data_IF_203561843465
#
_entry.id   IF_203561843465
#
_cell.length_a   1.000
_cell.length_b   1.000
_cell.length_c   1.000
_cell.angle_alpha   90.00
_cell.angle_beta   90.00
_cell.angle_gamma   90.00
#
_symmetry.space_group_name_H-M   'P 1'
#
loop_
_entity.id
_entity.type
_entity.pdbx_description
1 polymer ?
#
# COMPACT_ATOMS: atom_id res chain seq x y z
N UNK A 1 8.05 -23.97 -1.76
CA UNK A 1 8.37 -25.12 -1.95
C UNK A 1 9.39 -25.41 -2.99
N UNK A 2 9.46 -24.75 -3.69
CA UNK A 2 10.39 -25.53 -5.16
C UNK A 2 12.21 -24.63 -4.83
N UNK A 3 12.40 -23.71 -3.59
CA UNK A 3 13.43 -23.48 -3.58
C UNK A 3 14.42 -24.90 -3.48
N UNK A 4 13.78 -25.79 -2.25
CA UNK A 4 14.49 -27.03 -2.02
C UNK A 4 15.02 -28.14 -3.19
N UNK A 5 14.30 -27.73 -3.89
CA UNK A 5 14.85 -28.52 -5.41
C UNK A 5 16.06 -28.17 -6.04
N UNK A 6 15.90 -26.88 -6.02
CA UNK A 6 17.28 -26.22 -7.13
C UNK A 6 18.58 -26.67 -6.43
N UNK A 7 18.72 -26.46 -4.98
CA UNK A 7 20.22 -26.84 -3.99
C UNK A 7 20.34 -28.18 -4.14
N UNK A 8 19.23 -28.92 -4.47
CA UNK A 8 19.50 -30.57 -4.56
C UNK A 8 20.20 -31.25 -5.90
N UNK A 9 19.66 -30.58 -6.84
CA UNK A 9 20.06 -30.88 -8.26
C UNK A 9 21.87 -30.59 -8.23
N UNK A 10 22.19 -28.98 -7.76
CA UNK A 10 23.03 -28.72 -8.06
C UNK A 10 24.08 -29.35 -7.01
N UNK A 11 23.94 -30.10 -5.82
CA UNK A 11 24.69 -30.88 -4.89
C UNK A 11 24.92 -32.50 -5.62
N UNK A 12 23.94 -32.74 -6.29
CA UNK A 12 24.16 -34.03 -7.03
C UNK A 12 24.83 -33.97 -8.21
N UNK A 13 24.57 -32.90 -9.22
CA UNK A 13 25.61 -32.43 -10.18
C UNK A 13 27.27 -31.97 -10.09
N UNK A 14 27.37 -31.72 -8.79
CA UNK A 14 28.39 -31.41 -8.12
C UNK A 14 29.13 -32.71 -8.05
N UNK A 15 28.79 -33.92 -7.44
CA UNK A 15 28.73 -35.05 -7.24
C UNK A 15 29.47 -35.98 -8.30
N UNK A 16 28.63 -35.86 -8.91
CA UNK A 16 28.62 -36.53 -10.69
C UNK A 16 29.43 -35.68 -11.09
N UNK A 17 29.98 -35.22 -11.16
CA UNK A 17 30.91 -33.94 -11.83
C UNK A 17 32.73 -34.03 -10.95
N UNK A 18 32.92 -34.43 -9.42
CA UNK A 18 34.00 -34.98 -8.74
C UNK A 18 33.51 -36.39 -8.77
N UNK A 19 33.20 -37.17 -8.96
CA UNK A 19 33.09 -38.36 -8.97
C UNK A 19 33.39 -38.92 -10.88
N UNK A 20 33.40 -38.14 -11.50
CA UNK A 20 34.33 -38.36 -12.79
C UNK A 20 35.62 -37.59 -12.68
N UNK A 21 36.38 -36.67 -12.30
CA UNK A 21 37.49 -35.90 -11.82
C UNK A 21 38.22 -37.50 -11.61
N UNK A 22 39.41 -37.64 -12.55
CA UNK A 22 40.66 -38.40 -12.04
C UNK A 22 40.26 -40.11 -12.91
N UNK A 23 39.19 -40.13 -13.28
CA UNK A 23 38.62 -41.93 -14.24
C UNK A 23 39.35 -41.31 -15.56
N UNK A 24 40.44 -42.15 -15.97
CA UNK A 24 41.12 -42.20 -17.19
C UNK A 24 40.51 -42.73 -18.29
N UNK A 25 39.13 -43.52 -18.43
CA UNK A 25 38.28 -43.03 -19.10
C UNK A 25 36.59 -42.54 -19.09
N UNK A 26 36.72 -41.72 -19.36
CA UNK A 26 35.43 -40.91 -19.06
C UNK A 26 34.72 -40.65 -20.52
N UNK A 27 33.29 -41.07 -20.74
CA UNK A 27 32.74 -41.65 -21.97
C UNK A 27 32.49 -40.05 -22.18
N UNK A 28 32.97 -39.38 -23.77
CA UNK A 28 32.43 -38.62 -23.73
C UNK A 28 30.84 -37.98 -23.70
N UNK A 29 30.16 -39.44 -23.91
CA UNK A 29 28.47 -39.26 -23.73
C UNK A 29 28.00 -38.61 -22.07
N UNK A 30 28.96 -39.00 -21.17
CA UNK A 30 28.67 -38.68 -19.76
C UNK A 30 28.94 -37.68 -19.80
N UNK A 31 30.25 -36.68 -19.71
CA UNK A 31 30.96 -35.48 -20.28
C UNK A 31 29.72 -34.56 -20.89
N UNK A 32 29.03 -35.12 -21.90
CA UNK A 32 28.16 -33.74 -22.68
C UNK A 32 26.68 -34.28 -22.31
N UNK A 33 26.61 -34.48 -21.15
CA UNK A 33 25.28 -35.20 -20.69
C UNK A 33 25.26 -34.05 -18.90
N UNK A 34 26.88 -34.20 -18.32
CA UNK A 34 26.55 -33.81 -17.36
C UNK A 34 26.72 -31.77 -17.67
N UNK A 35 27.39 -31.63 -18.92
CA UNK A 35 27.14 -30.56 -19.11
C UNK A 35 25.69 -29.81 -19.97
N UNK A 36 25.23 -31.03 -20.32
CA UNK A 36 24.00 -30.08 -20.74
C UNK A 36 22.86 -30.03 -19.24
N UNK A 37 22.80 -31.35 -18.69
CA UNK A 37 22.45 -31.08 -16.85
C UNK A 37 22.39 -29.48 -16.34
N UNK A 38 23.98 -29.09 -16.33
CA UNK A 38 24.61 -27.93 -16.19
C UNK A 38 23.79 -26.52 -16.40
N UNK A 39 23.83 -26.74 -17.75
CA UNK A 39 23.61 -25.68 -18.66
C UNK A 39 21.83 -25.68 -18.36
N UNK A 40 20.91 -26.94 -18.48
CA UNK A 40 19.44 -26.39 -17.74
C UNK A 40 19.61 -26.32 -16.28
N UNK A 41 20.02 -26.61 -15.77
CA UNK A 41 20.37 -26.10 -13.97
C UNK A 41 20.54 -24.74 -13.97
N UNK A 42 21.65 -23.88 -14.39
CA UNK A 42 22.05 -22.74 -14.56
C UNK A 42 20.60 -21.94 -15.33
N UNK A 43 19.93 -22.44 -16.45
CA UNK A 43 18.91 -21.98 -16.90
C UNK A 43 17.52 -21.49 -16.25
N UNK A 44 17.47 -22.66 -15.33
CA UNK A 44 16.30 -23.52 -14.20
C UNK A 44 16.81 -22.21 -13.34
N UNK A 45 17.48 -21.91 -12.97
CA UNK A 45 18.05 -20.84 -11.68
C UNK A 45 17.86 -19.57 -12.10
N UNK A 46 18.26 -18.84 -13.20
CA UNK A 46 18.02 -18.04 -14.13
C UNK A 46 16.53 -17.45 -13.89
N UNK A 47 15.73 -18.16 -14.25
CA UNK A 47 14.30 -18.04 -14.41
C UNK A 47 13.12 -18.17 -12.82
N UNK A 48 14.28 -18.99 -11.98
CA UNK A 48 13.63 -18.40 -10.70
C UNK A 48 14.21 -16.95 -10.02
N UNK A 49 15.37 -16.89 -10.60
CA UNK A 49 15.99 -15.46 -9.69
C UNK A 49 15.14 -14.21 -10.83
N UNK A 50 14.80 -14.64 -12.38
CA UNK A 50 14.07 -13.40 -12.71
C UNK A 50 12.34 -13.36 -12.24
N UNK A 51 11.96 -14.56 -11.94
CA UNK A 51 10.44 -14.37 -11.68
C UNK A 51 10.42 -14.26 -9.79
N UNK A 52 11.67 -14.01 -8.98
CA UNK A 52 12.02 -13.58 -7.71
C UNK A 52 12.11 -11.96 -8.33
N UNK A 53 12.63 -11.81 -8.83
CA UNK A 53 13.12 -10.35 -9.19
C UNK A 53 11.87 -9.30 -9.50
N UNK A 54 11.02 -9.72 -10.28
CA UNK A 54 9.86 -9.56 -10.64
C UNK A 54 8.75 -9.33 -9.74
N UNK A 55 8.69 -10.61 -8.92
CA UNK A 55 8.05 -10.38 -7.35
C UNK A 55 8.42 -9.18 -6.47
N UNK A 56 9.63 -8.94 -6.11
CA UNK A 56 9.92 -8.07 -5.63
C UNK A 56 9.61 -6.51 -5.93
N UNK A 57 9.55 -6.27 -7.57
CA UNK A 57 9.11 -4.86 -8.11
C UNK A 57 7.52 -4.93 -7.98
N UNK A 58 6.91 -6.17 -7.91
CA UNK A 58 5.65 -5.89 -7.83
C UNK A 58 4.87 -5.46 -6.37
N UNK A 59 6.16 -6.25 -5.39
CA UNK A 59 5.90 -5.99 -3.96
C UNK A 59 6.32 -4.67 -3.62
N UNK A 60 6.82 -4.21 -4.43
CA UNK A 60 7.81 -2.56 -3.96
C UNK A 60 6.60 -1.53 -4.56
N UNK A 61 6.25 -1.86 -5.99
CA UNK A 61 4.87 -1.29 -5.91
C UNK A 61 3.61 -1.48 -5.26
N UNK A 62 3.20 -2.24 -4.69
CA UNK A 62 2.69 -2.28 -4.09
C UNK A 62 2.52 -1.29 -2.58
N UNK A 63 3.79 -1.57 -2.04
CA UNK A 63 4.23 -0.94 -1.02
C UNK A 63 4.12 0.27 -1.21
N UNK A 64 4.46 1.20 -2.54
CA UNK A 64 4.30 2.34 -2.55
C UNK A 64 2.77 2.96 -2.63
N UNK A 65 2.48 2.23 -3.35
CA UNK A 65 0.76 2.28 -2.99
C UNK A 65 0.32 2.28 -2.36
N UNK A 66 0.15 1.82 -1.10
CA UNK A 66 -0.19 1.62 0.09
C UNK A 66 0.41 2.55 1.05
N UNK A 67 1.67 3.11 0.89
CA UNK A 67 2.27 4.61 1.83
C UNK A 67 1.62 5.56 1.48
N UNK A 68 1.09 5.80 -0.33
CA UNK A 68 0.57 6.78 -0.79
C UNK A 68 -0.71 6.82 -0.08
N UNK A 69 -2.09 6.05 0.73
CA UNK A 69 -2.78 6.05 0.77
C UNK A 69 -2.97 6.39 2.62
N UNK A 70 -2.14 5.63 3.05
CA UNK A 70 -1.73 6.39 4.01
C UNK A 70 -1.07 7.38 4.44
N UNK A 71 -0.06 7.97 3.53
CA UNK A 71 0.22 9.59 3.59
C UNK A 71 -1.71 10.60 3.25
N UNK A 72 -2.49 10.09 1.95
CA UNK A 72 -3.47 10.92 1.91
C UNK A 72 -4.44 10.74 3.56
N UNK A 73 -4.43 9.55 4.43
CA UNK A 73 -5.09 9.60 4.99
C UNK A 73 -4.87 10.21 6.41
N UNK A 74 -3.32 10.36 6.33
CA UNK A 74 -2.77 11.30 7.37
C UNK A 74 -3.30 12.67 7.23
N UNK A 75 -2.98 12.97 6.30
CA UNK A 75 -3.50 14.32 5.40
C UNK A 75 -4.71 14.79 5.72
N UNK A 76 -5.73 13.66 5.99
CA UNK A 76 -7.12 14.07 6.28
C UNK A 76 -7.31 13.73 7.77
N UNK A 77 -6.47 13.55 8.49
CA UNK A 77 -6.58 13.21 9.79
C UNK A 77 -6.31 15.12 10.46
N UNK A 78 -4.94 15.41 9.87
CA UNK A 78 -4.46 16.98 9.73
C UNK A 78 -5.29 17.59 9.81
N UNK A 79 -5.97 17.68 8.50
CA UNK A 79 -7.78 18.57 8.15
C UNK A 79 -8.69 18.35 9.76
N UNK A 80 -8.72 17.66 9.53
CA UNK A 80 -10.12 17.59 11.10
C UNK A 80 -9.68 17.91 11.90
N UNK A 81 -8.52 17.30 12.69
CA UNK A 81 -7.79 18.34 13.96
C UNK A 81 -7.61 19.94 13.83
N UNK A 82 -7.34 20.67 12.71
CA UNK A 82 -7.56 21.50 12.19
C UNK A 82 -9.02 22.06 13.05
N UNK A 83 -10.06 21.71 11.92
CA UNK A 83 -11.38 21.97 12.12
C UNK A 83 -11.88 22.12 12.99
N UNK A 84 -11.51 20.81 14.07
CA UNK A 84 -11.78 20.80 15.71
C UNK A 84 -11.32 21.56 16.56
N UNK A 85 -9.85 22.10 16.08
CA UNK A 85 -9.22 23.17 16.68
C UNK A 85 -9.97 24.62 16.25
N UNK A 86 -10.48 24.88 15.19
CA UNK A 86 -10.69 26.23 15.06
C UNK A 86 -12.33 26.12 16.01
N UNK A 87 -13.43 25.31 15.59
CA UNK A 87 -14.59 24.69 16.59
C UNK A 87 -13.86 24.96 18.07
N UNK A 88 -13.36 24.35 18.30
CA UNK A 88 -12.80 25.13 19.73
C UNK A 88 -12.94 26.02 20.09
N UNK A 89 -11.67 26.88 19.61
CA UNK A 89 -11.36 28.36 19.60
C UNK A 89 -12.67 29.36 19.46
N UNK A 90 -13.63 28.94 18.52
CA UNK A 90 -14.68 29.64 18.30
C UNK A 90 -15.55 29.42 19.52
N UNK A 91 -16.15 28.24 20.22
CA UNK A 91 -16.70 27.80 21.19
C UNK A 91 -16.26 28.76 22.61
N UNK A 92 -14.68 28.46 22.73
CA UNK A 92 -14.09 29.06 23.61
C UNK A 92 -14.81 31.06 23.74
N UNK A 93 -14.45 31.55 22.40
CA UNK A 93 -14.97 33.04 22.24
C UNK A 93 -16.21 33.35 22.57
N UNK A 94 -17.25 32.41 22.16
CA UNK A 94 -18.39 32.26 22.38
C UNK A 94 -18.66 32.56 23.91
N UNK A 95 -17.89 31.49 24.61
CA UNK A 95 -18.31 31.44 26.36
C UNK A 95 -17.50 32.80 26.94
N UNK A 96 -16.39 33.23 26.24
CA UNK A 96 -15.89 34.49 26.11
C UNK A 96 -17.25 35.99 26.28
N UNK A 97 -17.74 35.69 25.02
CA UNK A 97 -18.46 36.90 24.92
C UNK A 97 -19.87 36.65 25.63
N UNK A 98 -20.41 35.42 25.99
CA UNK A 98 -21.60 35.38 26.95
C UNK A 98 -21.29 35.80 28.44
N UNK A 99 -20.11 35.26 28.59
CA UNK A 99 -20.04 35.85 30.24
C UNK A 99 -19.24 37.17 30.22
N UNK A 100 -19.27 38.29 29.13
CA UNK A 100 -18.88 39.47 29.57
C UNK A 100 -20.40 40.21 29.37
N UNK A 101 -21.46 39.84 28.79
CA UNK A 101 -22.80 40.00 27.98
C UNK A 101 -23.77 39.49 29.93
N UNK A 102 -22.88 38.58 30.08
CA UNK A 102 -24.06 38.56 31.36
C UNK A 102 -23.59 38.65 32.73
N UNK A 103 -22.29 39.99 32.86
CA UNK A 103 -21.86 40.77 33.91
C UNK A 103 -21.59 42.23 33.01
N UNK A 104 -23.34 42.70 32.80
CA UNK A 104 -23.74 43.98 33.22
C UNK A 104 -22.90 44.59 34.72
N UNK A 105 -22.56 45.84 34.42
CA UNK A 105 -21.77 46.05 34.97
C UNK A 105 -23.00 46.79 36.90
N UNK A 106 -22.95 45.93 37.86
CA UNK A 106 -23.00 46.37 39.40
C UNK A 106 -22.10 46.29 40.09
N UNK A 107 -21.41 46.90 39.92
CA UNK A 107 -21.36 48.14 41.48
C UNK A 107 -21.54 46.86 42.33
N UNK A 108 -20.56 47.50 43.51
CA UNK A 108 -20.26 47.30 44.94
C UNK A 108 -21.29 47.17 45.34
N UNK A 109 -22.36 45.68 45.39
CA UNK A 109 -23.09 45.42 46.24
C UNK A 109 -23.10 44.13 46.50
N UNK A 110 -22.37 44.06 47.61
CA UNK A 110 -22.52 42.69 48.63
C UNK A 110 -23.02 41.51 48.19
N UNK A 111 -22.49 40.96 47.24
CA UNK A 111 -23.20 39.44 47.29
C UNK A 111 -22.73 38.39 48.46
N UNK A 112 -23.44 38.40 49.61
CA UNK A 112 -23.26 37.55 50.25
C UNK A 112 -23.09 36.02 50.18
N UNK A 113 -22.35 34.87 49.93
CA UNK A 113 -22.37 34.04 49.59
C UNK A 113 -23.79 33.14 50.36
N UNK A 114 -24.62 33.05 49.32
CA UNK A 114 -25.54 32.64 49.88
C UNK A 114 -25.33 31.12 49.73
N UNK A 115 -25.25 30.37 50.54
CA UNK A 115 -24.60 28.81 50.62
C UNK A 115 -26.04 28.27 50.65
N UNK A 116 -26.41 28.24 48.98
CA UNK A 116 -26.96 27.23 48.77
C UNK A 116 -26.32 25.58 48.87
N UNK A 117 -27.64 24.64 49.45
CA UNK A 117 -26.61 23.65 49.91
C UNK A 117 -26.49 22.80 48.50
N UNK A 118 -25.29 22.70 48.31
CA UNK A 118 -24.92 21.37 47.47
C UNK A 118 -25.92 20.61 46.89
N UNK A 119 -26.16 20.62 45.94
CA UNK A 119 -26.90 19.44 45.10
C UNK A 119 -25.59 18.64 45.04
N UNK A 120 -25.47 17.28 46.00
CA UNK A 120 -24.47 16.70 45.55
C UNK A 120 -25.10 15.83 44.69
N UNK A 121 -24.46 15.87 43.42
CA UNK A 121 -24.94 14.52 42.12
C UNK A 121 -24.56 13.43 43.20
N UNK A 122 -25.94 12.93 43.52
CA UNK A 122 -25.48 11.49 43.97
C UNK A 122 -25.30 10.51 42.49
N UNK A 123 -24.07 10.56 42.24
CA UNK A 123 -22.99 9.54 41.97
C UNK A 123 -23.44 7.97 42.11
N UNK A 124 -24.87 7.67 42.34
CA UNK A 124 -25.27 6.34 42.28
C UNK A 124 -23.96 5.06 41.43
N UNK A 125 -23.67 4.75 42.04
CA UNK A 125 -22.54 3.67 41.36
C UNK A 125 -23.28 2.98 40.23
N UNK A 126 -23.45 3.65 39.21
CA UNK A 126 -24.23 2.75 38.24
C UNK A 126 -23.05 1.61 38.42
N UNK A 127 -23.80 0.65 39.00
CA UNK A 127 -23.58 -0.94 39.42
C UNK A 127 -22.90 -1.62 37.94
N UNK A 128 -21.99 -1.61 37.57
CA UNK A 128 -21.47 -2.05 36.17
C UNK A 128 -22.02 -3.35 35.77
N UNK A 129 -22.95 -2.98 35.48
CA UNK A 129 -23.50 -4.64 34.79
C UNK A 129 -22.75 -4.88 33.83
N UNK A 130 -21.89 -6.14 33.95
CA UNK A 130 -20.57 -6.61 33.29
C UNK A 130 -21.80 -6.79 31.53
N UNK A 131 -21.06 -6.07 31.08
CA UNK A 131 -21.29 -6.08 29.86
C UNK A 131 -21.07 -7.65 28.94
N UNK A 132 -22.37 -7.86 28.43
CA UNK A 132 -23.09 -9.44 27.84
C UNK A 132 -21.63 -9.57 27.12
N UNK A 133 -21.51 -10.96 27.87
CA UNK A 133 -20.10 -11.52 27.01
C UNK A 133 -20.57 -11.48 25.39
N UNK A 134 -19.40 -11.45 24.53
CA UNK A 134 -19.37 -11.22 23.04
C UNK A 134 -19.91 -12.61 22.61
N UNK A 135 -20.68 -12.89 22.29
CA UNK A 135 -21.82 -14.32 21.91
C UNK A 135 -20.96 -14.24 20.63
N UNK A 136 -19.96 -15.35 20.44
CA UNK A 136 -19.30 -15.65 18.59
C UNK A 136 -20.61 -15.52 17.90
N UNK A 137 -20.64 -14.29 16.91
CA UNK A 137 -21.65 -13.79 16.19
C UNK A 137 -21.29 -15.26 15.31
N UNK A 138 -22.57 -15.91 15.31
CA UNK A 138 -22.64 -16.88 14.91
C UNK A 138 -23.11 -17.12 13.33
N UNK A 139 -22.18 -17.51 12.50
CA UNK A 139 -21.50 -17.32 10.88
C UNK A 139 -22.86 -16.76 9.92
N UNK A 140 -22.81 -16.04 9.52
CA UNK A 140 -23.89 -15.80 8.11
C UNK A 140 -24.73 -16.95 7.67
N UNK A 141 -25.70 -17.69 7.94
CA UNK A 141 -26.44 -18.84 7.13
C UNK A 141 -25.85 -18.60 6.07
N UNK A 142 -25.40 -19.83 5.41
CA UNK A 142 -24.94 -19.58 3.35
C UNK A 142 -26.43 -19.02 3.01
N UNK A 143 -26.11 -17.66 2.53
CA UNK A 143 -26.46 -17.60 2.18
C UNK A 143 -26.62 -18.37 0.64
N UNK A 144 -28.04 -18.98 0.20
CA UNK A 144 -28.36 -19.16 -0.86
C UNK A 144 -28.03 -18.30 -2.14
N UNK A 145 -26.85 -18.66 -2.54
CA UNK A 145 -26.55 -18.25 -4.09
C UNK A 145 -28.24 -18.69 -4.66
N UNK A 146 -28.49 -17.43 -5.40
CA UNK A 146 -29.19 -17.23 -6.49
C UNK A 146 -28.68 -18.09 -7.75
N UNK A 147 -28.88 -19.51 -8.38
CA UNK A 147 -29.18 -19.88 -9.67
C UNK A 147 -29.08 -19.05 -10.88
N UNK A 148 -27.69 -18.67 -10.86
CA UNK A 148 -27.35 -17.46 -12.17
C UNK A 148 -27.26 -19.17 -13.42
N UNK A 149 -28.51 -18.27 -14.21
CA UNK A 149 -28.52 -18.98 -15.61
C UNK A 149 -27.11 -19.32 -16.20
N UNK A 150 -26.96 -20.56 -16.84
CA UNK A 150 -26.03 -20.79 -16.85
C UNK A 150 -25.00 -19.63 -18.68
N UNK A 151 -23.87 -19.52 -17.89
CA UNK A 151 -23.42 -18.21 -19.31
C UNK A 151 -23.02 -19.41 -20.08
N UNK A 152 -24.13 -19.15 -21.03
CA UNK A 152 -23.78 -20.02 -22.87
C UNK A 152 -21.94 -19.27 -23.17
N UNK A 153 -21.43 -20.30 -22.85
CA UNK A 153 -19.82 -19.48 -23.55
C UNK A 153 -20.05 -19.43 -25.41
N UNK A 154 -19.49 -18.48 -25.60
CA UNK A 154 -19.36 -18.36 -27.49
C UNK A 154 -18.79 -19.78 -28.14
N UNK A 155 -18.79 -19.96 -28.74
CA UNK A 155 -17.83 -21.14 -29.24
C UNK A 155 -17.15 -20.36 -30.33
N UNK A 156 -15.76 -20.55 -29.98
CA UNK A 156 -14.89 -19.81 -31.25
C UNK A 156 -15.32 -19.75 -32.19
N UNK A 157 -15.82 -18.69 -33.46
CA UNK A 157 -16.15 -19.03 -34.68
C UNK A 157 -14.31 -18.41 -34.74
N UNK A 158 -14.48 -19.32 -36.26
CA UNK A 158 -13.26 -19.18 -37.03
C UNK A 158 -13.43 -17.92 -37.82
N UNK A 159 -12.54 -16.64 -37.78
CA UNK A 159 -12.92 -15.46 -38.22
C UNK A 159 -11.80 -16.07 -39.53
N UNK A 160 -12.96 -15.29 -40.68
CA UNK A 160 -12.38 -15.11 -41.64
C UNK A 160 -11.78 -13.95 -41.84
N UNK A 161 -11.05 -13.47 -42.58
CA UNK A 161 -10.38 -11.99 -42.75
C UNK A 161 -11.33 -11.04 -43.33
N UNK A 162 -12.16 -10.37 -42.25
CA UNK A 162 -12.74 -8.92 -42.50
C UNK A 162 -11.88 -7.80 -42.54
N UNK A 163 -12.48 -7.10 -43.88
CA UNK A 163 -11.68 -5.92 -44.16
C UNK A 163 -11.97 -4.74 -43.17
N UNK A 164 -10.82 -3.71 -43.02
CA UNK A 164 -11.27 -2.77 -42.70
C UNK A 164 -12.77 -2.34 -42.78
N UNK A 165 -13.29 -1.24 -41.28
CA UNK A 165 -14.16 -0.66 -41.35
C UNK A 165 -14.10 0.72 -41.91
N UNK A 166 -14.69 1.90 -42.63
CA UNK A 166 -14.42 3.04 -42.72
C UNK A 166 -14.94 3.97 -41.20
N UNK A 167 -13.51 4.95 -41.78
CA UNK A 167 -13.88 6.39 -40.22
C UNK A 167 -15.33 6.86 -40.54
N UNK A 168 -15.98 6.34 -39.71
CA UNK A 168 -17.29 7.57 -39.57
C UNK A 168 -17.29 8.43 -38.13
N UNK A 169 -16.98 9.39 -38.61
CA UNK A 169 -16.52 10.97 -38.08
C UNK A 169 -17.86 10.78 -36.71
N UNK A 170 -17.51 11.21 -35.46
CA UNK A 170 -18.58 12.16 -34.48
C UNK A 170 -19.17 13.24 -34.90
N UNK A 171 -20.41 12.75 -34.43
CA UNK A 171 -21.15 13.64 -34.34
C UNK A 171 -21.05 15.08 -33.49
N UNK A 172 -20.82 16.69 -34.20
CA UNK A 172 -20.70 17.38 -33.67
C UNK A 172 -21.37 18.12 -32.25
N UNK A 173 -21.07 18.18 -31.07
CA UNK A 173 -21.12 18.84 -30.13
C UNK A 173 -22.07 20.02 -30.35
N UNK A 174 -23.37 20.50 -29.76
CA UNK A 174 -23.25 22.16 -30.16
C UNK A 174 -22.68 23.03 -29.32
N UNK A 175 -22.11 24.00 -30.25
CA UNK A 175 -21.42 25.29 -30.20
C UNK A 175 -21.80 26.07 -28.96
N UNK A 176 -20.95 25.86 -28.16
CA UNK A 176 -21.23 26.99 -27.07
C UNK A 176 -19.79 27.93 -27.10
N UNK A 177 -19.93 29.41 -27.58
CA UNK A 177 -18.65 30.23 -28.16
C UNK A 177 -18.18 30.37 -26.74
N UNK A 178 -17.48 30.06 -26.75
CA UNK A 178 -15.61 30.22 -25.70
C UNK A 178 -14.84 30.70 -27.09
N UNK A 179 -14.39 31.93 -26.56
CA UNK A 179 -13.13 32.51 -27.98
C UNK A 179 -12.04 31.54 -27.42
N UNK A 180 -11.21 31.43 -28.65
CA UNK A 180 -10.18 30.87 -28.62
C UNK A 180 -8.64 30.99 -27.99
N UNK A 181 -8.83 29.92 -27.09
CA UNK A 181 -7.58 30.27 -26.67
C UNK A 181 -6.47 29.74 -27.23
N UNK A 182 -5.36 30.90 -27.51
CA UNK A 182 -4.40 30.84 -27.68
C UNK A 182 -3.66 29.68 -27.35
N UNK A 183 -2.64 29.05 -27.52
CA UNK A 183 -1.86 27.75 -27.20
C UNK A 183 -0.57 28.51 -26.48
N UNK A 184 -0.89 28.44 -25.13
CA UNK A 184 0.28 28.60 -23.91
C UNK A 184 1.72 28.03 -24.53
N UNK A 185 3.06 28.66 -24.82
CA UNK A 185 3.87 28.26 -25.20
C UNK A 185 4.20 27.65 -24.06
N UNK A 186 5.27 26.24 -24.50
CA UNK A 186 6.00 25.18 -23.53
C UNK A 186 7.06 25.94 -22.97
N UNK A 187 7.02 25.72 -21.42
CA UNK A 187 7.57 25.99 -20.47
C UNK A 187 9.35 25.67 -21.11
N UNK A 188 9.98 26.66 -21.61
CA UNK A 188 11.61 25.77 -21.86
C UNK A 188 12.21 24.94 -20.26
N UNK A 189 12.40 24.18 -20.43
CA UNK A 189 12.72 23.36 -19.14
C UNK A 189 14.38 23.74 -19.56
N UNK A 190 15.64 24.51 -19.50
CA UNK A 190 16.55 24.68 -19.07
C UNK A 190 17.24 24.14 -17.84
N UNK A 191 17.08 22.54 -18.10
CA UNK A 191 17.45 21.64 -16.88
C UNK A 191 19.47 21.88 -16.85
N UNK A 192 19.63 22.97 -17.38
CA UNK A 192 21.61 23.27 -17.13
C UNK A 192 21.38 23.59 -15.69
N UNK A 193 22.18 22.10 -14.86
CA UNK A 193 23.07 22.40 -13.83
C UNK A 193 22.22 21.59 -12.23
N UNK A 194 21.48 20.62 -12.49
CA UNK A 194 21.92 19.21 -11.39
C UNK A 194 23.03 18.78 -11.21
N UNK A 195 24.05 18.79 -10.93
CA UNK A 195 25.04 17.86 -10.56
C UNK A 195 24.77 17.21 -9.33
N UNK A 196 24.63 16.11 -9.63
CA UNK A 196 24.38 14.81 -9.13
C UNK A 196 25.29 14.28 -8.75
N UNK A 197 25.54 15.25 -6.99
CA UNK A 197 26.91 14.22 -6.52
C UNK A 197 26.55 12.88 -6.13
N UNK A 198 26.56 12.00 -6.64
CA UNK A 198 27.05 10.62 -6.88
C UNK A 198 27.95 10.65 -6.07
N UNK A 199 28.40 10.41 -4.33
CA UNK A 199 29.27 10.33 -4.00
C UNK A 199 28.82 9.36 -2.60
N UNK A 200 29.88 7.98 -2.08
CA UNK A 200 29.39 7.64 -0.68
C UNK A 200 28.08 6.76 -0.34
N UNK A 201 28.76 5.28 -0.49
CA UNK A 201 28.15 4.03 0.41
C UNK A 201 28.17 4.42 1.60
N UNK A 202 27.77 4.40 2.33
CA UNK A 202 27.95 4.23 3.90
C UNK A 202 28.45 2.58 4.01
N UNK A 203 29.90 2.34 4.14
CA UNK A 203 30.46 1.21 4.56
C UNK A 203 29.75 0.41 5.82
N UNK A 204 28.86 -0.02 5.74
CA UNK A 204 28.71 -1.34 6.99
C UNK A 204 29.75 -1.60 7.87
N UNK A 205 30.46 -0.93 9.23
CA UNK A 205 31.22 -1.51 9.99
C UNK A 205 30.39 -2.55 10.97
N UNK A 206 31.21 -3.60 10.67
CA UNK A 206 30.92 -4.78 11.51
C UNK A 206 30.90 -5.10 12.73
N UNK A 207 30.00 -5.41 13.83
CA UNK A 207 29.71 -5.67 14.77
C UNK A 207 30.08 -6.50 15.40
N UNK A 208 31.07 -7.42 14.93
CA UNK A 208 31.89 -8.37 15.94
C UNK A 208 32.79 -7.64 16.69
N UNK A 209 33.18 -7.91 17.87
CA UNK A 209 33.96 -7.55 18.46
C UNK A 209 33.79 -7.45 19.95
N UNK A 210 32.65 -7.94 20.81
CA UNK A 210 32.48 -7.52 22.23
C UNK A 210 31.88 -9.51 22.84
N UNK A 211 32.71 -10.00 22.47
CA UNK A 211 33.07 -11.07 23.51
C UNK A 211 34.84 -11.84 23.21
N UNK A 212 35.11 -11.23 24.52
CA UNK A 212 36.52 -11.77 25.36
C UNK A 212 36.51 -11.19 26.30
N UNK A 213 35.70 -11.50 27.90
CA UNK A 213 36.75 -12.29 28.77
C UNK A 213 36.13 -12.17 29.80
#
# INVERSE_FOLDING_TARGET
MEEEFAYKDISELKKEFEGMKGRKEISTTELHDAVQKLAQTMTDMLEVFGAAAEQMQLEEKEHEASARKHEMMLSKLDRIIDQNKTIAEGMVEIVEMVKEKLVPAKEETMFKPREEPFFKPRLEPQLFKPQPEWQPRSEPAQRTQPIMPPYQMPTPQMQQPMMPPPLTTPPSAPDFGMPPMEPTPSPDLDFEGLDLGLEEEPKKKGLFGMFKK
#
